data_IF_623845598996
#
_entry.id   IF_623845598996
#
_cell.length_a   1.000
_cell.length_b   1.000
_cell.length_c   1.000
_cell.angle_alpha   90.00
_cell.angle_beta   90.00
_cell.angle_gamma   90.00
#
_symmetry.space_group_name_H-M   'P 1'
#
loop_
_entity.id
_entity.type
_entity.pdbx_description
1 polymer ?
#
# COMPACT_ATOMS: atom_id res chain seq x y z
N UNK A 1 -50.41 -54.27 -50.93
CA UNK A 1 -49.86 -55.54 -50.83
C UNK A 1 -48.50 -55.83 -50.57
N UNK A 2 -47.77 -56.16 -49.20
CA UNK A 2 -46.88 -56.88 -49.02
C UNK A 2 -45.30 -56.77 -49.97
N UNK A 3 -44.24 -56.20 -49.01
CA UNK A 3 -43.24 -56.92 -48.62
C UNK A 3 -42.16 -56.86 -49.72
N UNK A 4 -41.01 -56.62 -49.79
CA UNK A 4 -39.87 -57.45 -49.22
C UNK A 4 -38.40 -56.74 -49.35
N UNK A 5 -37.58 -56.63 -47.87
CA UNK A 5 -35.98 -56.26 -47.45
C UNK A 5 -35.07 -56.66 -48.45
N UNK A 6 -34.30 -55.87 -49.06
CA UNK A 6 -32.60 -56.38 -49.01
C UNK A 6 -31.87 -55.55 -48.66
N UNK A 7 -31.03 -56.00 -47.11
CA UNK A 7 -30.22 -55.04 -46.44
C UNK A 7 -28.71 -54.74 -47.31
N UNK A 8 -28.04 -53.88 -47.05
CA UNK A 8 -26.69 -53.34 -47.96
C UNK A 8 -25.96 -52.84 -47.06
N UNK A 9 -24.57 -53.83 -46.46
CA UNK A 9 -24.01 -53.08 -45.05
C UNK A 9 -23.60 -51.63 -45.55
N UNK A 10 -23.34 -50.70 -44.75
CA UNK A 10 -21.99 -49.77 -44.90
C UNK A 10 -20.79 -49.68 -43.56
N UNK A 11 -20.07 -49.91 -44.25
CA UNK A 11 -18.63 -50.24 -44.19
C UNK A 11 -18.71 -48.74 -43.34
N UNK A 12 -17.86 -48.72 -41.85
CA UNK A 12 -17.97 -47.10 -41.31
C UNK A 12 -16.07 -47.35 -41.44
N UNK A 13 -15.59 -46.45 -41.88
CA UNK A 13 -14.35 -46.22 -42.31
C UNK A 13 -14.15 -45.16 -40.66
N UNK A 14 -13.05 -45.93 -39.53
CA UNK A 14 -12.74 -45.51 -38.65
C UNK A 14 -11.67 -44.75 -39.47
N UNK A 15 -11.22 -43.22 -39.32
CA UNK A 15 -10.68 -42.44 -39.63
C UNK A 15 -10.13 -41.90 -38.06
N UNK A 16 -8.59 -42.64 -37.78
CA UNK A 16 -8.33 -42.35 -36.90
C UNK A 16 -6.86 -41.74 -36.79
N UNK A 17 -7.11 -40.02 -36.45
CA UNK A 17 -6.22 -39.17 -36.83
C UNK A 17 -5.34 -39.42 -35.48
N UNK A 18 -3.80 -39.70 -36.02
CA UNK A 18 -2.68 -39.51 -35.35
C UNK A 18 -2.56 -37.58 -34.97
N UNK A 19 -1.90 -37.91 -33.51
CA UNK A 19 -1.35 -36.35 -33.52
C UNK A 19 -0.10 -36.79 -34.38
N UNK A 20 0.51 -35.61 -35.22
CA UNK A 20 1.80 -35.77 -35.50
C UNK A 20 2.55 -34.78 -34.70
N UNK A 21 2.99 -35.17 -33.56
CA UNK A 21 4.41 -34.49 -33.32
C UNK A 21 5.55 -34.22 -33.57
N UNK A 22 5.14 -33.44 -34.70
CA UNK A 22 6.51 -32.92 -35.08
C UNK A 22 7.69 -32.41 -34.15
N UNK A 23 8.69 -33.28 -33.77
CA UNK A 23 9.73 -32.85 -32.84
C UNK A 23 10.32 -31.81 -33.91
N UNK A 24 10.43 -30.99 -33.06
CA UNK A 24 10.76 -29.46 -33.75
C UNK A 24 12.29 -29.83 -33.33
N UNK A 25 13.72 -29.70 -34.61
CA UNK A 25 14.95 -29.54 -33.87
C UNK A 25 15.10 -29.09 -32.96
N UNK A 26 16.19 -29.66 -32.44
CA UNK A 26 17.12 -28.80 -31.14
C UNK A 26 17.24 -27.41 -31.83
N UNK A 27 17.39 -26.34 -31.31
CA UNK A 27 17.96 -25.34 -31.35
C UNK A 27 19.21 -25.25 -31.00
N UNK A 28 20.58 -24.78 -31.70
CA UNK A 28 21.70 -25.00 -31.35
C UNK A 28 22.14 -23.31 -31.69
N UNK A 29 23.78 -23.78 -31.30
CA UNK A 29 24.19 -22.02 -31.45
C UNK A 29 24.57 -21.60 -33.02
N UNK A 30 24.83 -22.92 -34.16
CA UNK A 30 24.74 -22.38 -35.05
C UNK A 30 23.19 -22.33 -36.06
N UNK A 31 22.42 -23.12 -34.96
CA UNK A 31 21.05 -22.55 -35.47
C UNK A 31 20.00 -21.69 -35.66
N UNK A 32 20.12 -21.13 -34.70
CA UNK A 32 19.14 -19.78 -33.65
C UNK A 32 20.09 -18.81 -32.87
N UNK A 33 19.76 -17.69 -33.29
CA UNK A 33 19.98 -16.92 -31.94
C UNK A 33 19.50 -17.30 -30.73
N UNK A 34 20.53 -17.95 -29.70
CA UNK A 34 20.13 -18.51 -28.62
C UNK A 34 19.98 -17.70 -27.70
N UNK A 35 20.58 -16.26 -27.55
CA UNK A 35 19.99 -15.28 -26.84
C UNK A 35 19.14 -14.95 -26.72
N UNK A 36 18.13 -14.57 -27.62
CA UNK A 36 16.34 -14.35 -28.02
C UNK A 36 15.48 -15.48 -27.72
N UNK A 37 15.64 -16.63 -26.80
CA UNK A 37 14.58 -17.42 -26.79
C UNK A 37 14.18 -16.91 -25.31
N UNK A 38 12.78 -17.39 -25.69
CA UNK A 38 11.68 -16.50 -24.93
C UNK A 38 11.77 -16.93 -23.42
N UNK A 39 12.12 -16.43 -22.39
CA UNK A 39 12.70 -16.97 -21.04
C UNK A 39 11.21 -17.29 -20.90
N UNK A 40 11.00 -18.63 -19.59
CA UNK A 40 10.18 -18.63 -18.74
C UNK A 40 9.48 -18.23 -17.77
N UNK A 41 9.53 -17.18 -17.58
CA UNK A 41 9.14 -15.96 -16.49
C UNK A 41 8.07 -16.57 -15.83
N UNK A 42 8.30 -16.43 -14.49
CA UNK A 42 6.87 -17.11 -13.31
C UNK A 42 5.81 -15.58 -13.09
N UNK A 43 6.00 -14.40 -13.48
CA UNK A 43 4.83 -13.99 -13.70
C UNK A 43 5.11 -12.93 -14.73
N UNK A 44 4.26 -11.81 -15.64
CA UNK A 44 4.68 -10.95 -16.93
C UNK A 44 5.75 -10.47 -16.38
N UNK A 45 6.76 -10.22 -17.23
CA UNK A 45 7.93 -9.47 -17.85
C UNK A 45 7.88 -8.51 -19.09
N UNK A 46 7.86 -6.76 -18.99
CA UNK A 46 8.15 -6.24 -19.35
C UNK A 46 7.16 -4.82 -19.26
N UNK A 47 7.19 -4.23 -20.37
CA UNK A 47 6.56 -3.00 -20.20
C UNK A 47 4.90 -2.92 -19.70
N UNK A 48 4.59 -2.78 -18.94
CA UNK A 48 2.99 -2.89 -18.84
C UNK A 48 1.96 -1.77 -19.43
N UNK A 49 0.98 -1.74 -20.02
CA UNK A 49 0.20 -0.97 -20.85
C UNK A 49 -0.66 -0.31 -19.65
N UNK A 50 -0.71 0.77 -19.54
CA UNK A 50 -1.46 1.99 -18.63
C UNK A 50 -3.14 1.33 -18.74
N UNK A 51 -3.75 1.09 -19.75
CA UNK A 51 -4.86 0.79 -19.78
C UNK A 51 -5.28 -0.78 -19.19
N UNK A 52 -3.59 -1.70 -18.94
CA UNK A 52 -4.43 -3.02 -18.08
C UNK A 52 -4.05 -2.66 -16.84
N UNK A 53 -3.30 -1.59 -16.27
CA UNK A 53 -3.01 -1.30 -14.98
C UNK A 53 -4.36 -0.13 -14.78
N UNK A 54 -4.96 0.64 -14.89
CA UNK A 54 -6.15 1.10 -15.14
C UNK A 54 -7.29 -0.05 -15.10
N UNK A 55 -7.28 -1.33 -15.34
CA UNK A 55 -8.52 -1.96 -15.52
C UNK A 55 -8.21 -2.82 -14.22
N UNK A 56 -7.08 -3.12 -13.68
CA UNK A 56 -7.09 -3.63 -12.83
C UNK A 56 -7.38 -2.71 -11.36
N UNK A 57 -7.36 -1.70 -11.28
CA UNK A 57 -7.70 -0.23 -10.16
C UNK A 57 -9.33 0.07 -10.21
N UNK A 58 -9.62 -0.37 -11.44
CA UNK A 58 -11.20 -1.15 -11.89
C UNK A 58 -12.09 -1.96 -11.24
N UNK A 59 -11.10 -2.91 -11.21
CA UNK A 59 -11.54 -3.66 -10.16
C UNK A 59 -11.79 -4.09 -9.07
N UNK A 60 -10.36 -3.20 -8.17
CA UNK A 60 -10.11 -3.39 -6.51
C UNK A 60 -11.33 -2.45 -6.24
N UNK A 61 -11.78 -1.01 -7.26
CA UNK A 61 -12.65 0.05 -7.35
C UNK A 61 -14.39 -0.52 -7.03
N UNK A 62 -14.10 -1.61 -7.89
CA UNK A 62 -15.36 -2.18 -7.78
C UNK A 62 -16.39 -3.09 -6.85
N UNK A 63 -14.95 -4.27 -6.27
CA UNK A 63 -14.79 -4.82 -5.38
C UNK A 63 -14.97 -4.17 -3.68
N UNK A 64 -14.12 -3.02 -3.87
CA UNK A 64 -14.13 -2.38 -2.21
C UNK A 64 -15.58 -1.09 -2.03
N UNK A 65 -16.40 -0.91 -3.70
CA UNK A 65 -17.24 -0.31 -3.50
C UNK A 65 -18.55 -0.97 -2.86
N UNK A 66 -18.38 -2.28 -3.37
CA UNK A 66 -19.44 -3.40 -2.89
C UNK A 66 -19.36 -4.00 -1.22
N UNK A 67 -17.89 -3.98 -0.94
CA UNK A 67 -17.56 -4.29 0.34
C UNK A 67 -17.21 -3.65 1.57
N UNK A 68 -17.23 -2.32 1.45
CA UNK A 68 -17.33 -1.19 2.68
C UNK A 68 -18.04 -0.57 2.35
N UNK A 69 -19.64 -1.14 2.99
CA UNK A 69 -20.77 0.04 3.18
C UNK A 69 -20.56 1.24 3.92
N UNK A 70 -21.16 2.17 3.61
CA UNK A 70 -21.41 2.97 4.73
C UNK A 70 -22.73 3.31 5.21
N UNK A 71 -23.07 3.57 6.57
CA UNK A 71 -24.30 3.59 7.65
C UNK A 71 -23.90 2.72 8.47
N UNK A 72 -24.87 2.92 9.38
CA UNK A 72 -24.74 2.46 11.08
C UNK A 72 -26.32 1.52 11.19
N UNK A 73 -25.57 0.73 11.73
CA UNK A 73 -26.59 -0.43 12.38
C UNK A 73 -26.51 -1.02 14.02
N UNK A 74 -27.69 -1.12 14.09
CA UNK A 74 -28.16 -1.42 15.75
C UNK A 74 -27.45 -2.85 15.92
N UNK A 75 -26.52 -3.16 16.66
CA UNK A 75 -25.51 -4.03 16.82
C UNK A 75 -26.13 -5.64 17.67
N UNK A 76 -27.41 -5.08 17.89
CA UNK A 76 -28.30 -6.80 18.43
C UNK A 76 -29.43 -7.17 17.83
N UNK A 77 -29.97 -5.86 16.77
CA UNK A 77 -31.37 -5.98 16.06
C UNK A 77 -31.01 -6.19 14.64
N UNK A 78 -29.44 -5.85 13.97
CA UNK A 78 -29.54 -5.25 12.84
C UNK A 78 -29.99 -4.21 11.98
N UNK A 79 -31.25 -3.99 12.75
CA UNK A 79 -31.83 -2.55 12.17
C UNK A 79 -31.25 -1.30 11.70
N UNK A 80 -31.07 -0.70 10.61
CA UNK A 80 -30.28 0.64 10.22
C UNK A 80 -30.71 1.57 10.82
N UNK A 81 -29.47 2.28 11.03
CA UNK A 81 -29.97 3.54 12.04
C UNK A 81 -29.82 4.49 10.76
N UNK A 82 -30.82 5.67 11.18
CA UNK A 82 -30.67 6.63 10.20
C UNK A 82 -30.98 8.15 10.68
N UNK A 83 -30.88 7.80 11.97
CA UNK A 83 -30.37 9.88 12.30
C UNK A 83 -29.83 8.98 13.36
N UNK A 84 -28.49 10.14 13.07
CA UNK A 84 -27.13 10.23 13.86
C UNK A 84 -27.18 10.60 15.13
N UNK A 85 -28.53 10.88 15.93
CA UNK A 85 -29.11 11.38 16.97
C UNK A 85 -29.00 10.34 18.23
N UNK A 86 -29.39 9.02 17.51
CA UNK A 86 -29.84 8.13 17.83
C UNK A 86 -28.59 7.01 18.32
N UNK A 87 -27.06 7.84 17.64
CA UNK A 87 -26.03 6.72 18.11
C UNK A 87 -26.09 6.36 20.00
N UNK A 88 -25.61 5.35 19.89
CA UNK A 88 -25.47 4.76 21.28
C UNK A 88 -24.88 3.53 21.54
N UNK A 89 -24.42 2.90 22.31
CA UNK A 89 -23.47 1.95 22.77
C UNK A 89 -23.88 0.43 22.19
N UNK A 90 -24.90 0.63 21.36
CA UNK A 90 -25.67 -0.70 20.92
C UNK A 90 -25.56 -0.40 19.05
N UNK A 91 -24.84 0.42 18.58
CA UNK A 91 -24.74 1.24 17.73
C UNK A 91 -22.99 0.57 16.84
N UNK A 92 -23.27 -0.06 15.62
CA UNK A 92 -22.26 -0.37 14.77
C UNK A 92 -22.02 -0.20 13.62
N UNK A 93 -20.69 0.43 12.90
CA UNK A 93 -20.85 0.24 11.00
C UNK A 93 -21.26 -0.90 10.55
N UNK A 94 -22.13 -0.90 9.35
CA UNK A 94 -22.62 -1.82 8.62
C UNK A 94 -21.43 -2.72 7.71
N UNK A 95 -21.70 -3.43 8.29
CA UNK A 95 -20.26 -4.65 8.25
C UNK A 95 -20.53 -5.22 6.53
N UNK A 96 -19.23 -4.68 6.49
CA UNK A 96 -18.51 -5.47 4.78
C UNK A 96 -17.25 -5.94 5.22
N UNK A 97 -16.75 -6.47 4.14
CA UNK A 97 -15.17 -7.01 4.56
C UNK A 97 -14.08 -6.17 4.86
N UNK A 98 -14.48 -4.48 5.05
CA UNK A 98 -12.76 -4.07 5.80
C UNK A 98 -13.91 -3.00 6.58
N UNK A 99 -12.98 -2.03 7.19
CA UNK A 99 -13.73 -0.74 8.18
C UNK A 99 -12.98 0.36 7.48
N UNK A 100 -14.04 1.25 7.53
CA UNK A 100 -13.77 2.55 7.03
C UNK A 100 -12.70 3.48 7.67
N UNK A 101 -12.51 3.12 8.73
CA UNK A 101 -11.61 4.37 9.47
C UNK A 101 -10.66 3.37 10.33
N UNK A 102 -9.92 2.64 9.86
CA UNK A 102 -8.46 2.25 10.21
C UNK A 102 -7.67 2.67 9.56
N UNK A 103 -6.34 2.72 9.59
CA UNK A 103 -5.41 3.47 9.00
C UNK A 103 -4.84 2.49 7.68
N UNK A 104 -5.53 1.15 7.45
CA UNK A 104 -5.17 0.88 6.04
C UNK A 104 -5.76 1.81 5.41
N UNK A 105 -7.25 1.87 5.33
CA UNK A 105 -8.77 2.80 4.56
C UNK A 105 -8.28 4.46 4.55
N UNK A 106 -7.35 4.62 5.35
CA UNK A 106 -6.98 6.34 5.34
C UNK A 106 -5.68 5.76 4.23
N UNK A 107 -4.81 5.09 4.01
CA UNK A 107 -4.04 4.58 2.83
C UNK A 107 -5.32 4.64 1.42
N UNK A 108 -6.20 3.57 1.23
CA UNK A 108 -7.21 3.28 -0.02
C UNK A 108 -7.88 4.90 0.13
N UNK A 109 -8.14 5.67 0.92
CA UNK A 109 -8.43 6.71 0.25
C UNK A 109 -7.56 7.65 0.08
N UNK A 110 -6.43 7.97 -0.21
CA UNK A 110 -5.03 8.24 -0.88
C UNK A 110 -4.80 8.22 -2.05
N UNK A 111 -5.28 6.41 -2.16
CA UNK A 111 -4.72 5.85 -3.32
C UNK A 111 -5.75 5.89 -4.03
N UNK A 112 -7.28 6.01 -3.71
CA UNK A 112 -8.25 6.18 -4.65
C UNK A 112 -8.37 7.95 -5.52
N UNK A 113 -7.61 9.09 -4.56
CA UNK A 113 -7.33 10.29 -5.41
C UNK A 113 -6.84 10.37 -5.92
N UNK A 114 -5.49 9.52 -5.76
CA UNK A 114 -4.19 8.99 -6.81
C UNK A 114 -4.61 8.24 -8.27
N UNK A 115 -5.67 7.44 -7.37
CA UNK A 115 -6.19 6.52 -9.12
C UNK A 115 -7.27 7.49 -10.08
N UNK A 116 -7.92 8.24 -9.14
CA UNK A 116 -8.57 9.38 -10.14
C UNK A 116 -7.85 10.05 -10.92
N UNK A 117 -6.54 10.94 -10.24
CA UNK A 117 -5.95 11.49 -11.08
C UNK A 117 -5.25 11.17 -12.46
N UNK A 118 -4.79 9.62 -12.22
CA UNK A 118 -3.91 8.99 -12.76
C UNK A 118 -4.68 8.46 -13.84
N UNK A 119 -6.02 7.97 -14.03
CA UNK A 119 -6.62 7.38 -14.87
C UNK A 119 -7.86 8.28 -15.72
N UNK A 120 -8.20 9.34 -14.75
CA UNK A 120 -9.40 10.48 -15.34
C UNK A 120 -10.65 9.66 -14.71
N UNK A 121 -10.63 8.66 -13.95
CA UNK A 121 -12.09 8.43 -14.07
C UNK A 121 -12.19 9.09 -12.50
N UNK A 122 -13.42 9.51 -12.43
CA UNK A 122 -13.82 10.34 -11.36
C UNK A 122 -14.51 9.23 -10.56
N UNK A 123 -14.73 8.17 -10.72
CA UNK A 123 -15.68 7.46 -9.64
C UNK A 123 -14.79 7.17 -8.52
N UNK A 124 -12.99 6.56 -8.26
CA UNK A 124 -12.53 6.49 -7.59
C UNK A 124 -12.08 7.88 -6.42
N UNK A 125 -12.51 9.42 -7.10
CA UNK A 125 -12.44 10.45 -6.11
C UNK A 125 -13.94 10.15 -5.54
N UNK A 126 -14.84 9.92 -6.53
CA UNK A 126 -16.38 9.82 -5.36
C UNK A 126 -16.82 8.86 -4.60
N UNK A 127 -15.57 7.87 -4.39
CA UNK A 127 -15.80 7.02 -3.75
C UNK A 127 -15.08 7.03 -2.22
N UNK A 128 -13.67 7.86 -2.44
CA UNK A 128 -13.19 8.53 -0.88
C UNK A 128 -14.45 9.80 -0.34
N UNK A 129 -14.75 10.70 -1.36
CA UNK A 129 -15.54 11.71 -1.13
C UNK A 129 -16.92 11.36 -0.04
N UNK A 130 -17.46 10.13 -0.56
CA UNK A 130 -18.81 9.79 0.05
C UNK A 130 -18.20 9.30 1.46
N UNK A 131 -17.47 8.77 1.51
CA UNK A 131 -17.11 7.89 2.94
C UNK A 131 -16.51 9.16 3.65
N UNK A 132 -15.97 9.88 3.26
CA UNK A 132 -15.27 10.88 4.13
C UNK A 132 -16.18 11.85 4.65
N UNK A 133 -17.51 12.14 3.44
CA UNK A 133 -18.69 12.69 3.67
C UNK A 133 -19.36 12.26 4.96
N UNK A 134 -19.72 10.75 5.18
CA UNK A 134 -20.74 10.43 6.03
C UNK A 134 -19.63 9.96 7.17
N UNK A 135 -18.42 10.02 7.26
CA UNK A 135 -17.32 10.17 8.72
C UNK A 135 -17.42 11.63 9.18
N UNK A 136 -17.36 12.03 8.46
CA UNK A 136 -17.31 13.95 9.31
C UNK A 136 -18.88 14.45 9.65
N UNK A 137 -20.14 13.40 8.78
CA UNK A 137 -21.39 13.85 9.22
C UNK A 137 -21.75 13.19 10.77
N UNK A 138 -21.17 11.93 10.78
CA UNK A 138 -21.26 11.07 12.13
C UNK A 138 -20.30 11.61 13.15
N UNK A 139 -19.21 12.21 12.73
CA UNK A 139 -18.07 12.05 14.04
C UNK A 139 -18.26 13.34 15.01
N UNK A 140 -19.50 14.34 15.15
CA UNK A 140 -20.10 15.20 16.59
C UNK A 140 -20.85 13.63 17.38
N UNK A 141 -21.73 12.91 16.75
CA UNK A 141 -22.58 12.29 17.59
C UNK A 141 -21.58 11.64 18.26
N UNK A 142 -20.60 10.78 17.05
CA UNK A 142 -19.81 9.34 17.86
C UNK A 142 -19.44 10.43 18.52
N UNK A 143 -18.53 11.29 19.05
CA UNK A 143 -17.43 12.41 19.76
C UNK A 143 -18.76 12.50 21.13
N UNK A 144 -19.53 12.83 20.74
CA UNK A 144 -20.92 13.04 22.11
C UNK A 144 -20.90 11.91 22.90
N UNK A 145 -21.25 10.72 22.36
CA UNK A 145 -21.50 9.46 23.05
C UNK A 145 -20.22 8.80 23.45
N UNK A 146 -19.17 9.10 22.65
CA UNK A 146 -17.64 8.67 23.41
C UNK A 146 -17.22 9.84 24.35
N UNK A 147 -17.86 10.78 24.89
CA UNK A 147 -17.33 11.27 25.95
C UNK A 147 -17.82 10.97 27.06
N UNK A 148 -19.79 10.75 26.76
CA UNK A 148 -20.53 10.28 27.90
C UNK A 148 -20.22 8.78 28.44
N UNK A 149 -19.32 8.03 27.83
CA UNK A 149 -18.96 7.05 28.38
C UNK A 149 -17.57 6.55 28.07
N UNK A 150 -16.38 7.85 28.50
CA UNK A 150 -15.01 7.73 28.56
C UNK A 150 -14.40 6.86 29.69
N UNK A 151 -14.86 6.43 30.37
CA UNK A 151 -14.66 5.31 31.31
C UNK A 151 -14.74 3.81 31.04
N UNK A 152 -15.50 3.93 30.09
CA UNK A 152 -15.83 2.09 29.66
C UNK A 152 -15.38 2.29 28.09
N UNK A 153 -14.02 1.82 28.05
CA UNK A 153 -13.70 1.64 26.40
C UNK A 153 -13.61 0.08 25.88
N UNK A 154 -14.19 -0.89 26.82
CA UNK A 154 -14.85 -1.86 26.47
C UNK A 154 -16.30 -2.05 25.64
N UNK A 155 -16.76 -0.78 25.89
CA UNK A 155 -18.08 -0.39 24.72
C UNK A 155 -17.34 -0.16 22.94
N UNK A 156 -17.43 -1.06 22.20
CA UNK A 156 -17.84 -1.16 20.99
C UNK A 156 -18.62 -0.03 20.07
N UNK A 157 -18.31 1.42 20.26
CA UNK A 157 -18.58 2.27 19.48
C UNK A 157 -17.95 2.78 18.33
N UNK A 158 -18.60 2.73 17.22
CA UNK A 158 -18.09 2.98 15.76
C UNK A 158 -17.09 4.35 15.64
N UNK A 159 -16.21 3.95 15.36
CA UNK A 159 -15.55 5.54 14.74
C UNK A 159 -14.71 5.64 16.25
N UNK A 160 -14.89 5.37 17.69
CA UNK A 160 -14.20 5.93 18.81
C UNK A 160 -12.87 6.02 18.43
N UNK A 161 -11.80 5.67 17.82
CA UNK A 161 -10.69 5.38 17.71
C UNK A 161 -10.83 6.76 16.94
N UNK A 162 -10.99 7.39 16.34
CA UNK A 162 -10.89 8.59 15.17
C UNK A 162 -11.51 9.83 15.56
N UNK A 163 -11.98 9.25 16.64
CA UNK A 163 -12.58 11.09 17.52
C UNK A 163 -11.58 11.00 18.58
N UNK A 164 -11.43 9.86 19.13
CA UNK A 164 -10.38 9.79 20.39
C UNK A 164 -9.27 9.06 20.40
N UNK A 165 -8.24 8.93 19.54
CA UNK A 165 -7.52 8.40 19.05
C UNK A 165 -6.14 8.23 20.46
N UNK A 166 -6.24 6.86 20.40
CA UNK A 166 -4.54 6.24 21.55
C UNK A 166 -3.69 5.39 21.26
N UNK A 167 -3.29 5.68 19.93
CA UNK A 167 -2.26 5.14 18.71
C UNK A 167 -2.48 5.54 17.76
N UNK A 168 -1.07 6.08 16.87
CA UNK A 168 -0.52 6.74 15.56
C UNK A 168 -2.07 5.75 14.59
N UNK A 169 -1.90 4.99 15.04
CA UNK A 169 -2.91 3.70 14.16
C UNK A 169 -4.14 4.06 13.80
N UNK A 170 -4.57 5.16 15.23
CA UNK A 170 -6.09 5.20 14.90
C UNK A 170 -6.11 6.29 14.16
N UNK A 171 -5.36 7.40 13.89
CA UNK A 171 -5.52 8.37 13.27
C UNK A 171 -4.49 9.09 12.39
N UNK A 172 -3.41 8.49 12.25
CA UNK A 172 -2.52 9.15 11.49
C UNK A 172 -2.49 9.17 9.78
N UNK A 173 -2.96 7.70 9.31
CA UNK A 173 -3.19 7.77 7.71
C UNK A 173 -4.51 8.28 7.17
N UNK A 174 -5.31 8.16 8.62
CA UNK A 174 -6.72 8.94 8.15
C UNK A 174 -6.69 10.47 7.83
N UNK A 175 -5.40 10.88 8.62
CA UNK A 175 -5.79 12.33 8.94
C UNK A 175 -4.95 13.00 7.61
N UNK A 176 -3.54 12.46 7.22
CA UNK A 176 -3.31 12.44 5.72
C UNK A 176 -4.16 12.43 4.99
N UNK A 177 -5.22 11.35 5.00
CA UNK A 177 -6.00 11.52 3.81
C UNK A 177 -7.18 12.31 3.83
N UNK A 178 -7.53 13.05 4.77
CA UNK A 178 -8.42 13.94 5.00
C UNK A 178 -7.98 15.07 4.71
N UNK A 179 -6.60 15.79 4.68
CA UNK A 179 -5.94 16.64 4.50
C UNK A 179 -5.82 16.63 2.90
N UNK A 180 -5.67 15.73 2.45
CA UNK A 180 -5.30 15.61 0.94
C UNK A 180 -6.92 15.49 0.18
N UNK A 181 -7.90 14.92 0.88
CA UNK A 181 -9.39 15.27 0.22
C UNK A 181 -9.65 16.56 0.24
N UNK A 182 -9.01 17.46 1.19
CA UNK A 182 -9.79 19.03 1.83
C UNK A 182 -8.85 19.66 0.38
N UNK A 183 -7.26 19.51 0.41
CA UNK A 183 -6.78 19.98 -0.81
C UNK A 183 -7.35 19.82 -2.26
N UNK A 184 -7.91 18.54 -1.85
CA UNK A 184 -8.13 17.84 -3.77
C UNK A 184 -10.20 18.85 -3.89
N UNK A 185 -10.26 19.62 -2.97
CA UNK A 185 -11.91 19.97 -3.02
C UNK A 185 -12.79 19.08 -2.36
N UNK A 186 -12.82 18.42 -1.54
CA UNK A 186 -13.61 17.63 -0.73
C UNK A 186 -14.44 18.29 0.01
N UNK A 187 -15.84 18.42 -0.18
CA UNK A 187 -16.72 19.02 0.53
C UNK A 187 -17.23 18.59 2.40
N UNK A 188 -16.99 17.57 2.52
CA UNK A 188 -16.82 17.32 3.93
C UNK A 188 -16.19 18.37 5.27
N UNK A 189 -16.49 18.34 5.83
CA UNK A 189 -16.13 19.06 7.24
C UNK A 189 -15.08 18.35 8.06
N UNK A 190 -13.92 17.86 7.66
CA UNK A 190 -12.83 17.46 7.60
C UNK A 190 -12.26 17.91 8.85
N UNK A 191 -12.28 19.37 9.07
CA UNK A 191 -10.70 19.96 9.81
C UNK A 191 -11.04 19.35 11.53
N UNK A 192 -12.70 19.26 11.65
CA UNK A 192 -12.54 18.73 13.58
C UNK A 192 -11.69 17.26 13.52
N UNK A 193 -11.84 16.26 12.71
CA UNK A 193 -11.08 15.49 13.28
C UNK A 193 -9.82 15.02 12.59
N UNK A 194 -9.25 16.21 11.43
CA UNK A 194 -7.59 16.65 11.03
C UNK A 194 -7.00 16.94 12.80
N UNK A 195 -7.80 18.12 13.06
CA UNK A 195 -7.19 19.09 13.93
C UNK A 195 -6.85 17.74 15.41
N UNK A 196 -8.27 17.29 15.66
CA UNK A 196 -8.18 15.95 16.67
C UNK A 196 -6.50 15.37 16.80
N UNK A 197 -6.77 14.38 15.05
CA UNK A 197 -5.54 13.65 15.21
C UNK A 197 -4.12 14.58 15.11
N UNK A 198 -4.01 15.72 14.54
CA UNK A 198 -2.57 16.48 14.76
C UNK A 198 -2.65 17.05 16.39
N UNK A 199 -3.09 16.88 17.16
CA UNK A 199 -3.62 16.88 18.37
C UNK A 199 -2.78 16.02 19.15
N UNK A 200 -3.46 15.04 18.59
CA UNK A 200 -3.07 13.93 19.43
C UNK A 200 -1.52 13.27 19.07
N UNK A 201 -1.13 13.74 17.79
CA UNK A 201 0.43 13.23 17.25
C UNK A 201 1.08 13.72 17.93
N UNK A 202 0.96 15.57 18.06
CA UNK A 202 1.93 16.14 18.69
C UNK A 202 2.30 16.40 19.86
N UNK A 203 0.93 16.07 21.14
CA UNK A 203 0.49 16.49 22.66
C UNK A 203 0.66 14.88 23.03
N UNK A 204 0.20 13.80 22.54
CA UNK A 204 -0.59 13.39 23.41
C UNK A 204 0.36 11.87 23.46
N UNK A 205 0.52 11.08 21.80
CA UNK A 205 1.52 10.01 21.85
C UNK A 205 2.37 9.84 22.59
N UNK A 206 3.05 8.61 23.28
CA UNK A 206 4.23 8.35 23.92
C UNK A 206 5.22 8.68 22.90
N UNK A 207 6.57 9.16 23.79
CA UNK A 207 7.69 9.54 23.07
C UNK A 207 8.76 9.00 24.20
N UNK A 208 9.85 9.04 23.90
CA UNK A 208 11.22 8.84 23.94
C UNK A 208 11.98 9.93 24.58
N UNK A 209 12.58 10.05 25.68
CA UNK A 209 13.20 11.53 25.96
C UNK A 209 13.72 12.91 25.05
N UNK A 210 14.49 12.09 23.90
CA UNK A 210 14.27 12.99 22.89
C UNK A 210 13.47 12.90 21.89
N UNK A 211 12.11 13.18 21.96
CA UNK A 211 11.07 13.23 21.33
C UNK A 211 10.70 12.58 20.19
N UNK A 212 11.59 11.47 20.34
CA UNK A 212 11.05 10.74 19.43
C UNK A 212 9.79 9.87 19.33
N UNK A 213 8.42 9.66 18.60
CA UNK A 213 7.42 8.79 18.60
C UNK A 213 7.99 7.49 18.91
N UNK A 214 6.82 7.27 20.18
CA UNK A 214 7.06 5.49 20.49
C UNK A 214 5.74 5.24 21.34
N UNK A 215 6.06 3.73 21.17
CA UNK A 215 5.02 2.90 22.07
C UNK A 215 5.73 2.13 23.21
N UNK A 216 4.87 2.07 24.49
CA UNK A 216 4.88 0.97 25.78
C UNK A 216 4.19 -0.58 25.58
N UNK A 217 4.22 -1.09 24.57
CA UNK A 217 4.22 -2.28 23.69
C UNK A 217 5.30 -2.86 22.51
N UNK A 218 6.01 -3.75 22.36
CA UNK A 218 5.77 -4.88 23.60
C UNK A 218 6.29 -4.81 24.32
N UNK A 219 7.24 -3.65 24.40
CA UNK A 219 8.15 -3.43 26.00
C UNK A 219 7.99 -1.57 25.80
N UNK A 220 8.57 -1.36 27.01
CA UNK A 220 8.54 -0.31 27.54
C UNK A 220 9.54 0.65 26.40
N UNK A 221 8.87 2.15 26.07
CA UNK A 221 9.52 2.83 25.14
C UNK A 221 10.38 1.84 23.80
N UNK A 222 9.29 1.56 23.28
CA UNK A 222 9.69 0.47 21.95
C UNK A 222 9.68 1.92 20.67
N UNK A 223 10.01 2.27 20.15
CA UNK A 223 10.27 2.69 18.40
C UNK A 223 9.50 1.16 17.67
N UNK A 224 8.11 1.23 16.89
CA UNK A 224 8.03 0.48 15.81
C UNK A 224 8.28 1.29 14.09
N UNK A 225 9.22 0.69 13.48
CA UNK A 225 8.98 1.65 12.01
C UNK A 225 7.79 1.66 11.70
N UNK A 226 6.85 1.39 11.62
CA UNK A 226 5.59 1.74 11.47
C UNK A 226 4.63 3.57 11.41
N UNK A 227 5.41 3.41 12.59
CA UNK A 227 5.24 4.95 13.22
C UNK A 227 6.04 6.27 12.83
N UNK A 228 6.75 6.18 11.61
CA UNK A 228 7.01 6.75 10.66
C UNK A 228 5.64 7.48 9.66
N UNK A 229 4.91 6.20 9.00
CA UNK A 229 4.38 6.32 8.21
C UNK A 229 2.38 6.70 8.89
N UNK A 230 2.94 6.26 10.44
CA UNK A 230 1.43 6.42 11.07
C UNK A 230 1.60 8.05 11.55
N UNK A 231 2.53 8.74 11.50
CA UNK A 231 2.79 10.34 11.67
C UNK A 231 3.27 11.36 10.88
N UNK A 232 4.13 10.82 10.05
CA UNK A 232 5.17 11.83 9.63
C UNK A 232 4.29 12.29 8.12
N UNK A 233 3.21 11.71 7.65
CA UNK A 233 2.31 12.17 5.95
C UNK A 233 1.49 13.30 6.79
N UNK A 234 1.09 12.61 7.74
CA UNK A 234 0.15 13.39 8.95
C UNK A 234 0.54 15.01 8.78
N UNK A 235 1.69 14.98 9.70
CA UNK A 235 2.57 16.14 9.76
C UNK A 235 2.63 17.35 8.74
N UNK A 236 3.61 16.54 7.56
CA UNK A 236 3.77 16.64 6.62
C UNK A 236 2.95 17.19 5.42
N UNK A 237 1.75 17.11 5.42
CA UNK A 237 0.55 17.52 5.34
C UNK A 237 -0.08 18.95 5.20
N UNK A 238 -0.12 18.34 6.87
CA UNK A 238 -0.67 19.35 8.25
C UNK A 238 0.42 20.99 7.75
N UNK A 239 1.34 20.77 7.76
CA UNK A 239 2.07 21.74 6.85
C UNK A 239 2.09 22.29 5.58
N UNK A 240 1.78 21.38 4.73
CA UNK A 240 0.97 21.69 3.26
C UNK A 240 -0.09 22.65 3.33
N UNK A 241 -0.93 22.51 4.54
CA UNK A 241 -2.52 23.02 4.78
C UNK A 241 -2.26 24.15 5.11
N UNK A 242 -1.29 24.17 6.28
CA UNK A 242 -1.48 25.49 6.66
C UNK A 242 -0.45 26.50 6.46
N UNK A 243 0.68 25.95 5.77
CA UNK A 243 1.93 26.68 6.01
C UNK A 243 2.75 27.47 7.04
N UNK A 244 2.46 26.65 8.19
CA UNK A 244 2.96 26.51 9.22
C UNK A 244 4.64 25.20 8.96
N UNK A 245 5.57 26.04 9.41
CA UNK A 245 6.75 25.20 9.22
C UNK A 245 7.02 24.38 10.25
N UNK A 246 6.55 24.33 11.64
CA UNK A 246 6.75 23.55 13.18
C UNK A 246 5.95 22.03 12.81
N UNK A 247 5.51 21.67 11.52
CA UNK A 247 4.64 20.58 11.12
C UNK A 247 5.86 19.64 10.68
N UNK A 248 6.82 20.68 9.72
CA UNK A 248 7.78 19.80 8.69
C UNK A 248 9.12 19.99 9.90
N UNK A 249 8.79 21.04 10.36
CA UNK A 249 10.35 20.70 11.20
C UNK A 249 10.51 19.03 12.29
N UNK A 250 8.95 19.06 12.40
CA UNK A 250 8.62 17.70 13.58
C UNK A 250 8.96 16.64 12.43
N UNK A 251 8.13 16.41 11.39
CA UNK A 251 8.10 15.61 10.22
C UNK A 251 9.63 15.26 10.05
N UNK A 252 10.62 16.02 9.82
CA UNK A 252 11.85 15.70 9.34
C UNK A 252 12.50 15.07 10.87
N UNK A 253 12.23 15.91 11.78
CA UNK A 253 13.02 15.40 13.15
C UNK A 253 12.45 14.01 13.62
N UNK A 254 11.25 13.28 13.11
CA UNK A 254 10.95 12.08 13.38
C UNK A 254 11.38 11.11 12.51
N UNK A 255 11.69 11.57 10.93
CA UNK A 255 12.37 10.73 10.49
C UNK A 255 13.91 10.27 10.13
N UNK A 256 14.51 11.45 10.88
CA UNK A 256 15.58 11.26 11.32
C UNK A 256 16.46 10.00 12.53
N UNK A 257 14.97 10.67 13.39
CA UNK A 257 15.44 10.27 14.50
C UNK A 257 15.24 8.55 14.77
N UNK A 258 14.40 8.00 13.73
CA UNK A 258 13.93 7.01 13.41
C UNK A 258 15.32 6.72 12.75
N UNK A 259 15.99 7.03 11.77
CA UNK A 259 17.02 6.44 11.18
C UNK A 259 18.08 6.71 11.77
N UNK A 260 18.35 7.00 12.53
CA UNK A 260 19.72 7.11 13.64
C UNK A 260 19.70 5.87 14.50
N UNK A 261 18.65 5.44 14.48
CA UNK A 261 18.70 3.97 15.44
C UNK A 261 17.93 3.11 14.53
N UNK A 262 17.67 3.11 13.75
CA UNK A 262 16.97 1.88 12.98
C UNK A 262 17.18 1.77 11.61
N UNK A 263 17.93 2.80 11.54
CA UNK A 263 18.50 2.16 9.62
C UNK A 263 20.25 1.46 9.31
N UNK A 264 20.26 0.07 9.43
CA UNK A 264 21.06 -0.05 8.73
C UNK A 264 21.82 0.40 7.49
N UNK A 265 22.71 1.60 7.58
CA UNK A 265 23.71 2.18 7.07
C UNK A 265 24.25 1.26 5.85
N UNK A 266 25.08 -0.01 6.59
CA UNK A 266 25.74 -1.42 5.64
C UNK A 266 24.35 -2.12 4.34
N UNK A 267 23.44 -2.49 4.85
CA UNK A 267 22.48 -2.65 4.15
C UNK A 267 21.98 -2.07 3.73
N UNK A 268 21.66 -0.88 3.96
CA UNK A 268 20.40 0.65 3.36
C UNK A 268 18.93 -0.45 3.57
N UNK A 269 18.45 -0.76 4.58
CA UNK A 269 17.21 -1.29 5.50
C UNK A 269 17.15 -0.93 6.37
N UNK A 270 15.84 -0.89 7.20
CA UNK A 270 15.39 -0.89 8.44
C UNK A 270 15.29 -1.97 9.58
N UNK A 271 15.38 -1.69 10.85
CA UNK A 271 15.08 -2.80 11.09
C UNK A 271 13.46 -2.84 11.26
N UNK A 272 12.52 -3.47 12.11
CA UNK A 272 11.45 -3.23 12.50
C UNK A 272 11.21 -2.71 13.52
N UNK A 273 12.23 -3.06 14.52
CA UNK A 273 12.12 -2.64 16.14
C UNK A 273 12.82 -2.27 16.57
N UNK A 274 13.12 -1.18 17.74
CA UNK A 274 13.85 -1.07 18.75
C UNK A 274 13.49 -0.79 20.07
N UNK A 275 14.36 -0.90 21.04
CA UNK A 275 13.54 -0.79 22.19
C UNK A 275 14.59 -0.47 23.15
N UNK A 276 14.54 0.98 23.93
CA UNK A 276 15.32 1.39 24.31
C UNK A 276 16.22 0.73 25.62
N UNK A 277 15.70 -0.11 26.55
CA UNK A 277 15.60 -0.77 27.23
C UNK A 277 17.13 -2.21 26.80
N UNK A 278 17.38 -2.62 25.66
CA UNK A 278 17.38 -3.99 25.28
C UNK A 278 19.38 -2.97 24.84
N UNK A 279 20.06 -3.95 25.23
CA UNK A 279 21.83 -3.73 24.97
C UNK A 279 21.90 -3.80 23.65
N UNK A 280 21.28 -5.09 23.31
CA UNK A 280 21.30 -5.70 21.61
C UNK A 280 20.52 -5.51 21.02
N UNK A 281 20.35 -4.78 19.47
CA UNK A 281 18.91 -4.66 19.01
C UNK A 281 18.99 -5.65 17.52
N UNK A 282 18.50 -6.71 17.68
CA UNK A 282 17.96 -7.92 16.89
C UNK A 282 17.49 -7.35 15.51
N UNK A 283 18.50 -7.31 14.29
CA UNK A 283 17.95 -6.72 13.26
C UNK A 283 16.66 -7.63 12.56
N UNK A 284 15.40 -7.58 12.64
CA UNK A 284 14.49 -8.01 11.80
C UNK A 284 14.06 -7.00 10.98
N UNK A 285 14.37 -7.13 8.94
CA UNK A 285 14.24 -6.31 8.34
C UNK A 285 13.05 -6.89 7.80
N UNK A 286 11.61 -6.74 8.30
CA UNK A 286 10.44 -6.94 7.90
C UNK A 286 10.15 -5.98 7.11
N UNK A 287 9.48 -6.21 5.46
CA UNK A 287 9.60 -5.76 4.47
C UNK A 287 7.77 -4.42 4.21
N UNK A 288 6.66 -4.81 4.83
CA UNK A 288 5.99 -4.30 5.06
C UNK A 288 6.31 -2.95 6.03
N UNK A 289 6.95 -2.54 7.18
CA UNK A 289 7.79 -1.80 7.87
C UNK A 289 8.67 -0.98 7.24
N UNK A 290 9.08 -1.86 6.38
CA UNK A 290 10.58 -1.03 5.88
C UNK A 290 9.40 -0.33 4.53
N UNK A 291 8.98 -0.54 3.87
CA UNK A 291 7.34 -0.09 2.87
C UNK A 291 6.86 1.16 3.71
N UNK A 292 6.50 0.98 4.93
CA UNK A 292 5.38 1.99 5.44
C UNK A 292 7.03 3.63 5.89
N UNK A 293 8.19 2.87 5.90
CA UNK A 293 9.41 4.30 6.05
C UNK A 293 9.62 4.84 4.57
N UNK A 294 9.62 3.79 3.30
CA UNK A 294 9.95 4.40 2.56
C UNK A 294 9.01 5.24 1.82
N UNK A 295 7.76 5.04 1.67
CA UNK A 295 6.82 5.26 1.49
C UNK A 295 6.37 6.70 2.76
N UNK A 296 6.89 7.07 3.83
CA UNK A 296 7.26 7.80 4.25
C UNK A 296 7.80 9.40 3.67
N UNK A 297 9.03 8.62 3.35
CA UNK A 297 9.73 9.49 3.13
C UNK A 297 9.77 10.27 1.54
N UNK A 298 9.02 9.77 0.93
CA UNK A 298 8.26 10.21 -0.33
C UNK A 298 7.18 11.04 0.03
N UNK A 299 6.50 10.70 0.63
CA UNK A 299 5.38 11.31 1.17
C UNK A 299 5.65 13.16 1.80
N UNK A 300 6.69 12.99 2.73
CA UNK A 300 7.16 13.84 3.05
C UNK A 300 8.09 15.09 1.90
N UNK A 301 8.65 14.55 1.04
CA UNK A 301 9.47 15.12 0.23
C UNK A 301 8.75 15.65 -0.56
N UNK A 302 7.83 14.85 -0.71
CA UNK A 302 6.21 15.86 -1.77
C UNK A 302 5.88 16.77 -1.95
N UNK A 303 5.62 17.75 0.26
CA UNK A 303 5.00 18.50 0.35
C UNK A 303 6.39 19.36 1.54
N UNK A 304 7.68 18.95 1.84
CA UNK A 304 8.78 19.88 1.93
C UNK A 304 8.81 20.60 1.59
N UNK A 305 9.41 21.76 1.71
CA UNK A 305 9.66 22.90 0.73
C UNK A 305 11.05 22.87 0.61
N UNK A 306 11.59 22.64 -0.79
CA UNK A 306 13.22 23.12 -1.25
C UNK A 306 13.88 23.62 -0.48
N UNK A 307 14.06 24.64 0.41
CA UNK A 307 15.08 25.48 0.77
C UNK A 307 14.76 24.73 2.53
N UNK A 308 13.92 24.12 2.34
CA UNK A 308 13.88 23.25 4.29
C UNK A 308 15.34 22.95 4.48
N UNK A 309 15.92 23.27 5.45
CA UNK A 309 17.21 22.65 5.60
C UNK A 309 17.51 21.28 6.26
N UNK A 310 16.67 20.25 6.65
CA UNK A 310 16.69 18.99 6.52
C UNK A 310 16.24 18.06 5.42
N UNK A 311 15.96 18.81 4.69
CA UNK A 311 15.36 18.06 2.90
C UNK A 311 16.63 17.20 2.41
N UNK A 312 17.78 18.07 2.17
CA UNK A 312 19.14 16.71 1.91
C UNK A 312 18.85 15.74 2.64
N UNK A 313 19.02 15.62 3.81
CA UNK A 313 19.29 14.35 4.65
C UNK A 313 18.28 13.34 4.20
N UNK A 314 16.90 14.03 4.62
CA UNK A 314 15.99 13.30 3.85
C UNK A 314 15.89 12.18 2.58
N UNK A 315 16.33 13.13 1.96
CA UNK A 315 16.31 13.02 0.13
C UNK A 315 17.94 11.90 0.24
N UNK A 316 18.98 12.34 0.52
CA UNK A 316 19.90 11.07 1.03
C UNK A 316 19.30 9.74 1.60
N UNK A 317 18.76 10.23 3.07
CA UNK A 317 17.95 8.54 3.43
C UNK A 317 17.05 7.87 2.07
N UNK A 318 16.43 8.30 1.46
CA UNK A 318 15.38 7.96 0.44
C UNK A 318 16.32 7.03 -0.54
N UNK A 319 17.59 8.00 -1.22
CA UNK A 319 18.58 7.17 -2.03
C UNK A 319 19.35 6.13 -1.41
N UNK A 320 19.70 5.93 -0.56
CA UNK A 320 19.89 4.87 -0.10
C UNK A 320 18.95 3.79 0.66
N UNK A 321 17.57 3.73 0.83
CA UNK A 321 16.82 3.23 1.51
C UNK A 321 16.22 2.43 0.15
N UNK A 322 16.02 3.21 -1.60
CA UNK A 322 15.66 2.71 -2.82
C UNK A 322 17.10 1.94 -2.96
N UNK A 323 18.14 2.12 -2.51
CA UNK A 323 19.25 1.14 -3.14
C UNK A 323 19.56 0.10 -2.37
N UNK A 324 19.15 0.04 -1.04
CA UNK A 324 19.09 -1.26 -0.19
C UNK A 324 18.15 -2.16 -0.86
N UNK A 325 17.05 -1.49 -0.65
CA UNK A 325 15.60 -2.56 -1.04
C UNK A 325 15.86 -2.94 -2.57
N UNK A 326 16.39 -2.22 -3.67
CA UNK A 326 16.56 -2.64 -5.13
C UNK A 326 17.29 -4.17 -5.12
N UNK A 327 18.48 -3.93 -4.20
CA UNK A 327 19.27 -5.23 -4.17
C UNK A 327 18.95 -6.36 -3.60
N UNK A 328 17.75 -5.98 -3.51
CA UNK A 328 16.81 -7.19 -2.44
C UNK A 328 15.68 -8.03 -2.89
N UNK A 329 15.45 -7.17 -3.79
CA UNK A 329 14.56 -7.41 -4.82
C UNK A 329 14.33 -9.32 -5.48
N UNK A 330 13.39 -10.11 -5.28
CA UNK A 330 13.51 -11.95 -5.71
C UNK A 330 13.46 -12.00 -7.28
N UNK A 331 14.46 -12.95 -8.00
CA UNK A 331 13.74 -12.50 -9.49
C UNK A 331 12.19 -12.98 -10.13
N UNK A 332 11.40 -12.56 -9.16
CA UNK A 332 9.66 -12.80 -9.66
C UNK A 332 9.17 -10.95 -9.23
N UNK A 333 9.91 -10.22 -9.39
CA UNK A 333 9.97 -9.24 -8.82
C UNK A 333 8.96 -8.70 -7.73
N UNK A 334 8.44 -9.37 -6.76
CA UNK A 334 8.59 -9.42 -5.52
C UNK A 334 9.37 -8.98 -4.28
N UNK A 335 9.36 -8.64 -3.00
CA UNK A 335 10.44 -8.57 -1.76
C UNK A 335 10.02 -10.12 -0.96
N UNK A 336 10.72 -10.45 0.18
CA UNK A 336 10.72 -11.24 0.77
C UNK A 336 9.86 -10.84 1.96
N UNK A 337 9.19 -11.35 2.76
CA UNK A 337 8.57 -10.82 4.33
C UNK A 337 9.22 -10.49 5.22
N UNK A 338 11.04 -11.14 5.33
CA UNK A 338 12.11 -10.76 5.68
C UNK A 338 12.95 -10.56 4.94
N UNK A 339 12.91 -9.08 4.27
CA UNK A 339 13.89 -8.91 3.18
C UNK A 339 14.96 -9.06 2.72
N UNK A 340 16.12 -9.63 3.87
CA UNK A 340 17.32 -10.44 3.51
C UNK A 340 17.43 -11.55 4.13
N UNK A 341 16.08 -12.31 3.96
CA UNK A 341 16.12 -14.06 3.80
C UNK A 341 15.25 -14.31 2.73
N UNK A 342 15.72 -14.94 1.41
CA UNK A 342 14.87 -15.47 0.84
C UNK A 342 14.80 -16.59 0.81
N UNK A 343 14.36 -17.58 1.88
CA UNK A 343 13.63 -18.49 2.14
C UNK A 343 12.57 -18.21 2.76
N UNK A 344 12.11 -17.14 3.26
CA UNK A 344 10.52 -16.77 3.90
C UNK A 344 9.80 -16.15 2.39
N UNK A 345 8.19 -16.58 2.99
CA UNK A 345 7.74 -15.94 1.31
C UNK A 345 7.38 -14.75 1.54
N UNK A 346 6.93 -14.30 0.15
CA UNK A 346 7.22 -13.36 -0.91
C UNK A 346 5.74 -12.40 -0.51
N UNK A 347 5.77 -11.45 0.09
CA UNK A 347 5.07 -9.96 0.21
C UNK A 347 4.06 -9.69 -0.58
N UNK A 348 2.57 -9.22 -1.16
CA UNK A 348 2.45 -8.27 -1.70
C UNK A 348 2.12 -7.28 -1.56
N UNK A 349 1.67 -6.57 0.12
CA UNK A 349 1.41 -5.36 0.23
C UNK A 349 2.58 -4.66 0.23
N UNK A 350 3.75 -4.85 0.88
CA UNK A 350 5.33 -4.58 1.08
C UNK A 350 5.91 -4.57 -0.76
N UNK A 351 5.50 -4.98 -1.81
CA UNK A 351 5.61 -5.19 -3.27
C UNK A 351 5.24 -3.88 -3.43
N UNK A 352 3.62 -3.85 -3.20
CA UNK A 352 2.98 -2.81 -3.78
C UNK A 352 3.51 -1.50 -3.36
N UNK A 353 3.65 -1.24 -1.69
CA UNK A 353 4.28 -0.15 -1.28
C UNK A 353 5.61 0.72 -1.93
N UNK A 354 6.71 -0.57 -2.18
CA UNK A 354 7.85 -0.62 -3.24
C UNK A 354 7.86 0.25 -4.27
N UNK A 355 6.76 -0.37 -5.32
CA UNK A 355 6.39 0.13 -6.53
C UNK A 355 5.97 1.32 -6.71
N UNK A 356 5.01 1.88 -5.57
CA UNK A 356 4.34 2.97 -5.43
C UNK A 356 5.83 4.10 -4.94
N UNK A 357 6.90 4.12 -3.98
CA UNK A 357 7.77 4.85 -3.53
C UNK A 357 8.92 4.84 -4.64
N UNK A 358 9.22 4.01 -5.77
CA UNK A 358 10.29 4.26 -6.29
C UNK A 358 9.58 4.87 -7.84
N UNK A 359 8.07 4.50 -8.41
CA UNK A 359 7.59 5.27 -9.09
C UNK A 359 7.51 6.85 -8.86
N UNK A 360 7.17 7.05 -7.79
CA UNK A 360 7.12 8.40 -7.23
C UNK A 360 8.22 9.23 -7.22
N UNK A 361 9.29 8.43 -6.59
CA UNK A 361 10.05 9.02 -6.39
C UNK A 361 11.18 9.38 -7.74
N UNK A 362 11.17 8.29 -8.77
CA UNK A 362 11.49 8.62 -10.11
C UNK A 362 10.57 9.45 -10.89
N UNK A 363 9.64 9.75 -10.75
CA UNK A 363 8.54 10.87 -11.82
C UNK A 363 8.76 11.85 -10.89
N UNK A 364 9.51 12.12 -9.54
CA UNK A 364 10.01 13.52 -9.03
C UNK A 364 11.12 13.72 -9.31
N UNK A 365 12.07 12.80 -10.32
CA UNK A 365 13.64 12.95 -10.38
C UNK A 365 14.03 12.74 -8.80
N UNK A 366 14.31 12.12 -7.74
CA UNK A 366 14.66 12.18 -6.88
C UNK A 366 15.45 11.14 -6.85
N UNK A 367 15.42 10.22 -7.36
CA UNK A 367 16.41 8.74 -7.73
C UNK A 367 16.56 8.72 -9.39
N UNK A 368 17.40 7.70 -9.78
CA UNK A 368 17.75 7.99 -11.51
C UNK A 368 16.86 6.42 -11.91
N UNK A 369 15.97 6.92 -12.81
CA UNK A 369 15.07 6.69 -13.55
C UNK A 369 15.60 5.19 -14.60
N UNK A 370 17.01 5.27 -15.01
CA UNK A 370 17.63 4.50 -15.79
C UNK A 370 17.69 2.94 -14.64
N UNK A 371 18.05 3.65 -13.79
CA UNK A 371 18.92 2.56 -12.07
C UNK A 371 17.11 1.63 -11.87
N UNK A 372 16.37 2.44 -11.72
CA UNK A 372 15.50 1.88 -11.10
C UNK A 372 13.77 1.68 -11.64
N UNK A 373 13.93 1.88 -12.62
CA UNK A 373 12.16 2.10 -13.20
C UNK A 373 12.32 0.63 -13.74
N UNK A 374 12.79 -0.23 -14.11
CA UNK A 374 13.28 -1.80 -14.34
C UNK A 374 12.35 -2.44 -13.13
N UNK A 375 13.00 -1.95 -11.73
CA UNK A 375 12.31 -2.77 -11.02
C UNK A 375 11.18 -2.31 -10.64
N UNK A 376 10.69 -0.87 -10.64
CA UNK A 376 9.56 -0.25 -10.27
C UNK A 376 8.63 -1.52 -11.54
N UNK A 377 8.79 -1.34 -12.38
CA UNK A 377 7.96 -2.11 -13.33
C UNK A 377 7.97 -3.38 -13.29
N UNK A 378 9.01 -4.37 -12.96
CA UNK A 378 8.96 -5.97 -12.50
C UNK A 378 8.14 -5.89 -11.75
N UNK A 379 7.98 -5.16 -10.03
CA UNK A 379 7.52 -4.96 -8.93
C UNK A 379 6.03 -4.97 -9.30
N UNK A 380 4.89 -4.19 -10.28
CA UNK A 380 4.24 -4.07 -10.07
C UNK A 380 3.51 -5.14 -11.57
N UNK A 381 4.17 -5.81 -12.36
CA UNK A 381 3.50 -7.05 -12.95
C UNK A 381 4.07 -7.93 -12.18
N UNK A 382 4.43 -8.12 -10.84
CA UNK A 382 4.59 -8.82 -9.63
C UNK A 382 3.08 -9.05 -8.73
N UNK A 383 3.48 -7.63 -8.55
CA UNK A 383 1.95 -7.39 -7.95
C UNK A 383 0.60 -7.65 -8.51
N UNK A 384 0.70 -7.41 -9.97
CA UNK A 384 -0.71 -7.53 -11.04
C UNK A 384 -1.18 -8.77 -11.17
N UNK A 385 0.15 -9.71 -10.80
CA UNK A 385 -0.98 -11.55 -10.74
C UNK A 385 -1.70 -11.45 -9.29
N UNK A 386 -1.13 -10.61 -8.50
CA UNK A 386 -2.32 -10.52 -7.05
C UNK A 386 -3.57 -10.18 -6.65
N UNK A 387 -3.70 -9.92 -8.14
CA UNK A 387 -5.33 -9.03 -8.41
C UNK A 387 -6.40 -9.95 -8.84
N UNK A 388 -6.98 -10.95 -7.87
CA UNK A 388 -7.81 -11.50 -9.09
C UNK A 388 -9.03 -11.43 -9.34
N UNK A 389 -9.79 -12.05 -9.77
CA UNK A 389 -11.04 -11.72 -10.52
C UNK A 389 -12.10 -10.89 -10.14
N UNK A 390 -11.85 -11.12 -8.77
CA UNK A 390 -13.16 -10.35 -7.93
C UNK A 390 -12.61 -9.12 -7.58
N UNK A 391 -11.70 -8.65 -7.83
CA UNK A 391 -11.09 -7.76 -7.35
C UNK A 391 -9.78 -7.69 -5.88
N UNK A 392 -9.83 -9.07 -5.25
CA UNK A 392 -9.18 -9.00 -3.96
C UNK A 392 -7.48 -8.73 -4.45
N UNK A 393 -6.93 -8.60 -3.53
CA UNK A 393 -5.57 -8.94 -3.08
C UNK A 393 -4.87 -9.95 -2.35
N UNK A 394 -4.05 -10.71 -3.34
CA UNK A 394 -3.83 -11.94 -2.48
C UNK A 394 -2.35 -11.51 -1.75
N UNK A 395 -1.74 -12.49 -1.63
CA UNK A 395 -0.36 -12.76 -0.66
C UNK A 395 -0.36 -11.47 0.18
N UNK A 396 -1.16 -10.56 0.94
CA UNK A 396 -0.88 -9.63 1.45
C UNK A 396 -0.64 -10.22 3.25
N UNK A 397 0.01 -9.66 3.74
CA UNK A 397 0.15 -10.31 5.21
C UNK A 397 -0.45 -9.67 5.80
N UNK A 398 -0.71 -10.30 7.18
CA UNK A 398 -2.06 -9.71 8.20
C UNK A 398 -1.34 -8.90 8.92
N UNK A 399 -2.14 -8.10 9.87
CA UNK A 399 -1.77 -7.74 11.00
C UNK A 399 -0.57 -7.89 11.39
N UNK A 400 0.56 -7.55 12.13
CA UNK A 400 1.50 -8.03 12.63
C UNK A 400 2.08 -7.31 13.61
N UNK A 401 2.53 -7.77 14.56
CA UNK A 401 3.46 -7.12 15.46
C UNK A 401 4.62 -7.03 15.64
N UNK A 402 5.48 -6.64 16.42
CA UNK A 402 7.28 -6.88 16.63
C UNK A 402 7.56 -8.31 17.54
N UNK A 403 8.29 -8.91 16.67
CA UNK A 403 8.87 -9.95 16.83
C UNK A 403 10.25 -10.12 17.41
N UNK A 404 10.82 -10.78 17.80
CA UNK A 404 12.37 -10.78 18.07
C UNK A 404 12.91 -12.41 17.87
N UNK A 405 12.49 -13.53 17.11
CA UNK A 405 13.02 -14.01 16.43
C UNK A 405 12.06 -14.66 15.14
N UNK A 406 13.33 -15.10 14.41
CA UNK A 406 12.25 -14.89 12.74
C UNK A 406 10.78 -15.71 12.51
N UNK A 407 10.55 -16.98 13.24
CA UNK A 407 9.46 -17.95 13.18
C UNK A 407 8.23 -16.82 13.34
N UNK A 408 8.17 -16.15 13.85
CA UNK A 408 7.36 -14.93 13.89
C UNK A 408 7.04 -13.82 12.93
N UNK A 409 8.14 -13.77 12.22
CA UNK A 409 7.92 -13.55 10.83
C UNK A 409 7.65 -13.84 9.83
N UNK A 410 8.03 -15.59 9.64
CA UNK A 410 8.56 -16.34 8.45
C UNK A 410 6.65 -16.89 8.32
N UNK A 411 5.80 -17.22 9.35
CA UNK A 411 4.62 -17.92 9.97
C UNK A 411 3.39 -16.91 9.92
N UNK A 412 3.78 -15.71 9.22
CA UNK A 412 2.29 -14.09 9.74
C UNK A 412 1.44 -15.36 8.35
N UNK A 413 0.71 -15.35 8.93
CA UNK A 413 -0.72 -15.55 7.97
C UNK A 413 -0.74 -14.64 6.44
N UNK A 414 -0.96 -15.45 5.24
CA UNK A 414 -1.40 -14.28 4.29
C UNK A 414 -3.16 -14.02 4.17
N UNK A 415 -3.86 -13.19 3.92
CA UNK A 415 -5.18 -13.07 3.76
C UNK A 415 -5.91 -11.78 2.73
N UNK A 416 -6.76 -12.33 1.74
CA UNK A 416 -7.44 -11.53 0.73
C UNK A 416 -7.54 -10.36 1.55
N UNK A 417 -8.33 -10.70 3.03
CA UNK A 417 -9.14 -9.74 3.44
C UNK A 417 -7.96 -8.81 4.67
N UNK A 418 -6.76 -8.99 4.33
CA UNK A 418 -6.17 -8.21 4.84
C UNK A 418 -5.71 -6.47 4.31
N UNK A 419 -6.45 -5.47 4.45
CA UNK A 419 -6.56 -4.49 4.25
C UNK A 419 -5.35 -3.49 4.18
N UNK A 420 -3.95 -4.25 4.04
CA UNK A 420 -2.64 -3.31 3.74
C UNK A 420 -2.58 -3.55 2.31
N UNK A 421 -3.18 -4.53 1.56
CA UNK A 421 -3.02 -4.92 0.10
C UNK A 421 -3.74 -3.91 -0.37
N UNK A 422 -4.60 -3.05 -0.67
CA UNK A 422 -6.18 -2.69 -1.09
C UNK A 422 -5.19 -1.03 -1.68
N UNK A 423 -4.80 -0.19 -0.43
CA UNK A 423 -4.53 1.18 -0.72
C UNK A 423 -3.29 1.36 -1.56
N UNK A 424 -2.05 0.28 -1.05
CA UNK A 424 -0.28 0.58 -1.76
C UNK A 424 -0.84 0.22 -3.30
N UNK A 425 -1.80 -0.99 -3.83
CA UNK A 425 -1.66 -1.71 -4.71
C UNK A 425 -2.64 -0.71 -5.79
N UNK A 426 -3.36 0.46 -5.26
CA UNK A 426 -4.31 1.73 -5.81
C UNK A 426 -2.88 2.48 -5.80
N UNK A 427 -2.23 3.05 -4.90
CA UNK A 427 -1.09 3.72 -5.14
C UNK A 427 -0.13 3.60 -6.20
N UNK A 428 0.44 2.69 -6.13
CA UNK A 428 1.41 1.80 -6.89
C UNK A 428 0.86 2.13 -8.32
N UNK A 429 -0.61 1.80 -9.25
CA UNK A 429 -1.38 1.97 -10.35
C UNK A 429 -0.91 2.79 -10.45
N UNK A 430 -1.65 4.15 -9.83
CA UNK A 430 -1.48 5.36 -10.14
C UNK A 430 -0.24 5.66 -10.71
N UNK A 431 0.61 5.62 -9.70
CA UNK A 431 1.98 5.95 -10.13
C UNK A 431 2.97 5.25 -11.32
N UNK A 432 2.15 4.23 -11.29
CA UNK A 432 2.90 3.65 -12.81
C UNK A 432 2.37 4.00 -14.18
N UNK A 433 0.97 4.11 -13.76
CA UNK A 433 0.48 5.04 -14.80
C UNK A 433 1.00 6.55 -15.27
N UNK A 434 1.33 7.36 -14.21
CA UNK A 434 2.16 8.40 -14.80
C UNK A 434 3.33 7.93 -14.72
N UNK A 435 4.19 7.51 -14.40
CA UNK A 435 5.58 6.86 -15.17
C UNK A 435 6.11 6.44 -16.24
N UNK A 436 4.81 5.43 -17.08
CA UNK A 436 4.80 5.46 -18.61
C UNK A 436 4.25 6.42 -19.12
N UNK A 437 3.58 7.80 -18.61
CA UNK A 437 3.22 8.67 -19.24
C UNK A 437 4.74 10.11 -19.27
N UNK A 438 5.60 10.02 -18.29
CA UNK A 438 6.26 10.83 -18.26
C UNK A 438 7.72 10.28 -18.81
N UNK A 439 7.86 9.24 -18.63
CA UNK A 439 9.12 8.20 -19.63
C UNK A 439 8.65 7.10 -20.50
N UNK A 440 9.56 6.99 -21.49
CA UNK A 440 9.65 5.93 -22.52
C UNK A 440 10.14 4.24 -22.13
N UNK A 441 9.75 3.23 -22.22
CA UNK A 441 10.16 2.19 -22.22
C UNK A 441 10.38 1.49 -23.28
N UNK A 442 11.15 0.43 -23.38
CA UNK A 442 11.53 -0.24 -24.44
C UNK A 442 11.99 -1.88 -24.01
N UNK A 443 11.76 -2.90 -24.86
CA UNK A 443 12.38 -4.61 -24.48
C UNK A 443 13.90 -3.92 -25.37
N UNK A 444 14.99 -3.83 -24.61
CA UNK A 444 16.26 -3.95 -25.32
C UNK A 444 17.32 -5.02 -24.67
N UNK A 445 18.04 -5.96 -25.79
CA UNK A 445 18.65 -6.87 -25.51
C UNK A 445 18.15 -7.81 -24.61
N UNK A 446 16.36 -8.20 -24.68
CA UNK A 446 15.64 -8.82 -24.24
C UNK A 446 15.13 -7.86 -23.04
N UNK A 447 15.36 -7.24 -22.25
CA UNK A 447 15.56 -6.58 -21.12
C UNK A 447 14.55 -5.15 -21.23
N UNK A 448 13.93 -4.88 -20.25
CA UNK A 448 13.16 -3.78 -20.07
C UNK A 448 13.96 -2.57 -19.40
N UNK A 449 14.20 -1.47 -20.38
CA UNK A 449 14.86 -0.57 -20.53
C UNK A 449 14.35 0.94 -20.66
N UNK A 450 14.92 1.84 -20.16
CA UNK A 450 14.30 3.39 -19.66
C UNK A 450 15.18 3.58 -21.19
N UNK A 451 14.17 3.99 -22.35
CA UNK A 451 14.91 5.19 -23.59
C UNK A 451 15.50 6.63 -22.98
N UNK A 452 16.81 6.82 -23.26
CA UNK A 452 17.37 8.15 -22.57
C UNK A 452 16.65 9.30 -23.62
N UNK A 453 15.92 10.25 -23.34
CA UNK A 453 16.20 11.13 -24.70
C UNK A 453 17.24 11.28 -25.51
N UNK A 454 16.92 11.76 -26.70
CA UNK A 454 18.06 11.80 -27.75
C UNK A 454 18.62 12.97 -27.76
N UNK A 455 19.79 13.25 -27.40
CA UNK A 455 19.99 14.28 -26.90
C UNK A 455 20.73 14.87 -28.42
N UNK A 456 20.13 15.52 -29.05
CA UNK A 456 20.33 16.53 -30.20
C UNK A 456 21.66 16.87 -29.89
#
# INVERSE_FOLDING_TARGET
>A
MNSLKIRTACLALLLVAQPAFARQQPQTDASAPLHTLRPDYPVPYGVPRSEDVARLLNLIHAYLEETTPTGFVNSRTGAALTDYGQIDRDTTLRRGDFRLVSYEWGVTYAGMLSASEATGDPRFRDYTERRLQFIAEAAPYVSKTAAEHASDWGTGLPMRNLVAPRALDDCGAMCAAMIKATRAGSRANLRPLIDTAINYILTKEHRLRDGTLARNRPQPNTIWLDDLFMSVPALAQMGRLTGERKYYDEACKQVLSFARRMFNRERGVYMHGWVEGMGEHPEFRWARANGWAFMTEVELLEVLPENHPQRPQVLELLRAHAKGLAALQSGSGFWHQLLDREDSYLETSATAIYTYAYARAINRGWIDATAYAPAALLAWNAVSTKVNARGQVEGTCVGTGMGFDPAFYYFRPTSPYAAHGYGPVLLAGAEVIQMLKGHKFEINDSSVQRLQPKTD
#
